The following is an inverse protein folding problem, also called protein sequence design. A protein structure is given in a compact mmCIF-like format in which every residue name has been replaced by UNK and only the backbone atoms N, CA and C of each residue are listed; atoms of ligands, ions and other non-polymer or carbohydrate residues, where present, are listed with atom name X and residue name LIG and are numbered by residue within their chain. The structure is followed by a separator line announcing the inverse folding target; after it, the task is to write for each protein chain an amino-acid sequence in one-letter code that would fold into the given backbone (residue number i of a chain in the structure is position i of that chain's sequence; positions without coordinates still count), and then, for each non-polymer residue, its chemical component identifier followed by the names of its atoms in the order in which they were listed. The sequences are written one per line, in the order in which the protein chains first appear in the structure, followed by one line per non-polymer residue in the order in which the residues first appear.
data_IF_987460486458
#
_entry.id   IF_987460486458
#
_cell.length_a   1.000
_cell.length_b   1.000
_cell.length_c   1.000
_cell.angle_alpha   90.00
_cell.angle_beta   90.00
_cell.angle_gamma   90.00
#
_symmetry.space_group_name_H-M   'P 1'
#
loop_
_entity.id
_entity.type
_entity.pdbx_description
1 polymer ?
#
# COMPACT_ATOMS: atom_id res chain seq x y z
N UNK A 1 0.70 18.27 8.70
CA UNK A 1 1.48 17.84 9.99
C UNK A 1 0.51 16.98 10.58
N UNK A 2 0.23 15.45 10.83
CA UNK A 2 -0.57 14.79 10.87
C UNK A 2 -1.26 14.96 12.49
N UNK A 3 -2.51 15.44 12.62
CA UNK A 3 -3.26 15.42 13.88
C UNK A 3 -3.23 13.94 14.37
N UNK A 4 -2.91 13.82 15.35
CA UNK A 4 -2.67 12.24 15.93
C UNK A 4 -4.14 12.26 16.84
N UNK A 5 -4.72 13.20 16.99
CA UNK A 5 -6.17 13.25 18.06
C UNK A 5 -7.23 13.16 17.06
N UNK A 6 -7.25 13.47 15.82
CA UNK A 6 -8.16 12.39 14.82
C UNK A 6 -8.46 11.92 14.83
N UNK A 7 -9.87 11.61 14.70
CA UNK A 7 -10.86 10.41 14.50
C UNK A 7 -10.06 9.47 13.76
N UNK A 8 -10.07 9.97 12.43
CA UNK A 8 -9.19 9.21 11.28
C UNK A 8 -8.42 8.27 11.73
N UNK A 9 -7.06 9.81 11.99
CA UNK A 9 -6.01 8.96 12.54
C UNK A 9 -5.92 7.68 13.97
N UNK A 10 -6.78 7.88 14.73
CA UNK A 10 -7.36 6.95 15.82
C UNK A 10 -7.91 5.59 15.01
N UNK A 11 -8.36 5.90 14.56
CA UNK A 11 -8.92 4.70 13.84
C UNK A 11 -7.89 3.74 12.90
N UNK A 12 -7.37 4.97 12.02
CA UNK A 12 -6.20 4.55 10.93
C UNK A 12 -5.03 3.12 12.18
N UNK A 13 -4.75 4.43 13.37
CA UNK A 13 -3.96 3.14 14.36
C UNK A 13 -4.65 2.05 14.91
N UNK A 14 -6.18 1.71 15.06
CA UNK A 14 -6.97 0.70 15.83
C UNK A 14 -6.30 -0.09 14.51
N UNK A 15 -6.68 -0.18 13.41
CA UNK A 15 -6.39 -0.93 12.33
C UNK A 15 -5.38 -1.11 11.83
N UNK A 16 -4.27 -0.37 12.24
CA UNK A 16 -2.73 -0.71 12.02
C UNK A 16 -1.81 -1.54 13.31
N UNK A 17 -2.46 -1.43 14.43
CA UNK A 17 -2.46 -2.06 15.41
C UNK A 17 -3.16 -3.58 15.41
N UNK A 18 -4.25 -4.08 14.81
CA UNK A 18 -5.22 -5.01 15.25
C UNK A 18 -5.88 -4.91 16.17
N UNK A 19 -6.14 -3.75 16.63
CA UNK A 19 -6.94 -3.66 18.15
C UNK A 19 -8.71 -3.92 17.24
N UNK A 20 -8.84 -4.37 18.41
CA UNK A 20 -10.26 -4.65 17.74
C UNK A 20 -11.42 -4.46 19.49
N UNK A 21 -12.45 -4.61 19.61
CA UNK A 21 -13.10 -4.65 21.01
C UNK A 21 -12.88 -5.57 21.43
N UNK A 22 -12.77 -6.49 21.11
CA UNK A 22 -12.24 -7.82 21.86
C UNK A 22 -11.00 -8.06 21.75
N UNK A 23 -10.45 -7.25 21.57
CA UNK A 23 -8.14 -7.34 21.63
C UNK A 23 -7.82 -7.21 20.79
N UNK A 24 -6.76 -7.50 20.96
CA UNK A 24 -5.68 -7.30 19.45
C UNK A 24 -5.97 -8.72 18.83
N UNK A 25 -5.74 -8.18 17.87
CA UNK A 25 -6.02 -9.51 16.14
C UNK A 25 -4.66 -9.43 15.24
N UNK A 26 -4.06 -10.18 15.61
CA UNK A 26 -2.56 -10.42 14.31
C UNK A 26 -3.06 -10.82 13.46
N UNK A 27 -3.99 -11.42 12.56
CA UNK A 27 -4.62 -11.97 11.17
C UNK A 27 -4.95 -10.28 10.64
N UNK A 28 -5.97 -9.74 11.47
CA UNK A 28 -6.05 -8.72 11.01
C UNK A 28 -5.21 -7.54 10.69
N UNK A 29 -4.58 -7.54 11.59
CA UNK A 29 -3.21 -6.38 11.43
C UNK A 29 -2.54 -6.63 10.04
N UNK A 30 -2.08 -8.03 9.68
CA UNK A 30 -1.49 -8.37 9.03
C UNK A 30 -2.42 -8.51 7.55
N UNK A 31 -3.22 -8.64 7.96
CA UNK A 31 -4.11 -8.36 6.25
C UNK A 31 -4.25 -6.69 6.22
N UNK A 32 -4.41 -6.04 6.95
CA UNK A 32 -4.48 -4.73 6.82
C UNK A 32 -3.28 -4.06 6.50
N UNK A 33 -2.43 -4.53 6.72
CA UNK A 33 -0.55 -4.05 6.73
C UNK A 33 -0.40 -4.51 5.06
N UNK A 34 -0.42 -5.68 4.69
CA UNK A 34 -0.67 -6.31 3.19
C UNK A 34 -1.04 -5.65 2.25
N UNK A 35 -2.50 -5.40 2.95
CA UNK A 35 -3.67 -4.46 1.85
C UNK A 35 -2.23 -2.95 1.55
N UNK A 36 -2.50 -2.33 2.71
CA UNK A 36 -1.56 -0.86 2.64
C UNK A 36 -0.26 -0.83 1.94
N UNK A 37 0.42 -2.09 1.99
CA UNK A 37 1.48 -2.18 1.03
C UNK A 37 1.41 -2.61 -0.14
N UNK A 38 0.41 -3.09 -0.80
CA UNK A 38 -0.14 -3.48 -1.87
C UNK A 38 -0.77 -1.58 -2.87
N UNK A 39 -1.44 -1.16 -1.75
CA UNK A 39 -1.77 0.17 -1.82
C UNK A 39 -0.41 0.79 -2.33
N UNK A 40 0.56 1.36 -1.49
CA UNK A 40 1.72 2.00 -1.48
C UNK A 40 2.48 1.67 -2.82
N UNK A 41 2.65 0.33 -3.62
CA UNK A 41 3.28 -0.38 -4.60
C UNK A 41 2.41 0.12 -5.99
N UNK A 42 0.83 0.17 -5.99
CA UNK A 42 0.40 0.51 -6.65
C UNK A 42 0.02 2.35 -7.23
N UNK A 43 0.43 3.05 -6.36
CA UNK A 43 0.78 4.57 -6.52
C UNK A 43 2.25 4.55 -6.48
N UNK A 44 3.21 3.81 -6.36
CA UNK A 44 4.28 4.07 -6.48
C UNK A 44 5.37 4.78 -5.81
N UNK A 45 4.74 4.30 -4.10
CA UNK A 45 5.46 4.76 -3.12
C UNK A 45 5.69 3.56 -2.24
N UNK A 46 6.97 3.98 -1.41
CA UNK A 46 7.92 2.76 -0.41
C UNK A 46 6.41 2.93 0.61
N UNK A 47 6.74 1.54 0.95
CA UNK A 47 5.50 1.23 2.24
C UNK A 47 6.13 1.62 3.89
N UNK A 48 5.38 2.76 4.04
CA UNK A 48 5.58 3.53 5.61
C UNK A 48 4.30 3.61 6.31
N UNK A 49 4.19 3.77 7.61
CA UNK A 49 3.15 3.93 8.21
C UNK A 49 2.20 5.17 8.14
N UNK A 50 3.75 6.03 7.64
CA UNK A 50 3.20 7.50 7.38
C UNK A 50 2.40 7.58 5.98
N UNK A 51 2.82 6.74 5.03
CA UNK A 51 2.52 6.72 3.37
C UNK A 51 0.78 5.93 3.53
N UNK A 52 1.26 4.96 4.24
CA UNK A 52 -0.60 3.86 4.34
C UNK A 52 -1.12 5.16 5.11
N UNK A 53 -1.29 5.80 5.92
CA UNK A 53 -1.81 6.77 6.67
C UNK A 53 -2.44 7.92 5.46
N UNK A 54 -1.23 8.66 4.95
CA UNK A 54 -1.68 9.43 3.51
C UNK A 54 -3.05 8.71 2.44
N UNK A 55 -2.97 7.44 2.39
CA UNK A 55 -3.65 6.40 1.28
C UNK A 55 -5.01 6.30 1.91
N UNK A 56 -5.10 5.77 3.19
CA UNK A 56 -6.49 5.53 3.90
C UNK A 56 -6.81 6.94 4.42
N UNK A 57 -6.38 8.02 4.66
CA UNK A 57 -6.80 9.33 4.97
C UNK A 57 -7.49 9.98 3.31
N UNK A 58 -6.73 9.73 2.39
CA UNK A 58 -7.36 9.68 0.93
C UNK A 58 -6.34 10.92 0.38
N UNK A 59 -5.61 11.00 1.03
CA UNK A 59 -4.87 12.54 0.66
C UNK A 59 -3.93 11.69 -0.40
N UNK A 60 -3.94 10.89 -0.98
CA UNK A 60 -2.97 10.19 -2.20
C UNK A 60 -3.91 9.60 -2.76
N UNK A 61 -4.87 10.59 -3.22
CA UNK A 61 -6.14 10.73 -4.14
C UNK A 61 -6.29 11.42 -5.14
N UNK A 62 -5.16 11.25 -6.80
CA UNK A 62 -6.12 11.15 -7.60
C UNK A 62 -5.21 10.92 -9.13
N UNK A 63 -6.00 9.71 -10.05
CA UNK A 63 -6.38 9.76 -10.87
C UNK A 63 -7.34 10.35 -11.22
N UNK A 64 -7.07 11.30 -12.74
CA UNK A 64 -7.73 12.27 -12.81
C UNK A 64 -9.00 11.62 -13.95
N UNK A 65 -10.18 12.43 -13.90
CA UNK A 65 -11.42 11.64 -15.04
C UNK A 65 -10.72 11.28 -16.21
N UNK A 66 -9.93 11.54 -16.81
CA UNK A 66 -9.23 11.14 -17.99
C UNK A 66 -7.93 10.45 -17.62
N UNK A 67 -8.04 10.14 -16.28
CA UNK A 67 -6.82 8.92 -16.47
C UNK A 67 -6.61 7.65 -16.37
N UNK A 68 -6.89 6.31 -16.85
CA UNK A 68 -6.98 5.31 -16.80
C UNK A 68 -5.73 4.90 -16.77
N UNK A 69 -5.19 3.57 -15.56
CA UNK A 69 -4.15 2.77 -15.77
C UNK A 69 -4.52 1.70 -16.83
N UNK A 70 -2.95 2.24 -17.96
CA UNK A 70 -2.83 1.65 -18.77
C UNK A 70 -1.21 0.48 -17.79
N UNK A 71 -1.19 -0.75 -17.84
CA UNK A 71 -0.63 -1.33 -16.72
C UNK A 71 1.18 -1.58 -16.29
N UNK A 72 1.35 -1.41 -15.14
CA UNK A 72 2.59 -1.45 -14.78
C UNK A 72 3.26 -3.05 -14.53
N UNK A 73 3.28 -3.78 -15.79
CA UNK A 73 3.87 -5.20 -16.08
C UNK A 73 5.23 -4.67 -16.55
N UNK A 74 5.89 -4.64 -15.24
CA UNK A 74 7.51 -4.94 -15.67
C UNK A 74 8.10 -6.17 -15.82
N UNK A 75 7.93 -6.51 -17.35
CA UNK A 75 8.52 -7.69 -17.80
C UNK A 75 9.68 -7.67 -18.26
N UNK A 76 10.51 -7.93 -17.19
CA UNK A 76 12.24 -7.86 -17.46
C UNK A 76 12.40 -9.19 -18.34
N UNK A 77 12.88 -9.24 -19.53
CA UNK A 77 13.04 -10.20 -20.46
C UNK A 77 14.63 -10.67 -20.13
N UNK A 78 14.98 -11.66 -19.32
CA UNK A 78 16.60 -11.87 -19.26
C UNK A 78 17.23 -11.46 -20.54
N UNK A 79 18.21 -10.86 -21.06
CA UNK A 79 19.17 -11.52 -22.36
C UNK A 79 19.01 -12.36 -22.66
N UNK A 80 18.48 -12.96 -24.03
CA UNK A 80 18.15 -14.40 -24.25
C UNK A 80 20.57 -14.43 -24.43
N UNK A 81 20.24 -15.77 -24.07
CA UNK A 81 21.40 -16.61 -23.94
C UNK A 81 21.39 -17.14 -25.18
N UNK A 82 22.32 -16.48 -26.08
CA UNK A 82 22.64 -17.13 -27.19
C UNK A 82 23.87 -18.53 -26.65
N UNK A 83 22.85 -20.08 -27.56
CA UNK A 83 23.66 -20.62 -26.78
C UNK A 83 24.51 -20.66 -27.61
N UNK A 84 26.05 -20.96 -27.59
CA UNK A 84 26.95 -20.66 -28.50
C UNK A 84 27.08 -22.38 -28.65
N UNK A 85 26.82 -22.47 -30.59
CA UNK A 85 27.14 -23.64 -30.71
C UNK A 85 27.78 -24.66 -30.45
N UNK A 86 27.47 -25.60 -30.40
CA UNK A 86 28.31 -27.29 -30.27
C UNK A 86 28.09 -27.74 -31.46
#
# INVERSE_FOLDING_TARGET
MIDKKSKEYIQFENLWSGTTPKGTNSSKRDTYRSRMKNSCQQQGIGFSKINSFRIFSGEIKALDSDTHKVGDVKVTKPPRRHLRGI
#
